data_IF_785942942638
#
_entry.id   IF_785942942638
#
_cell.length_a   1.000
_cell.length_b   1.000
_cell.length_c   1.000
_cell.angle_alpha   90.00
_cell.angle_beta   90.00
_cell.angle_gamma   90.00
#
_symmetry.space_group_name_H-M   'P 1'
#
loop_
_entity.id
_entity.type
_entity.pdbx_description
1 polymer ?
#
# COMPACT_ATOMS: atom_id res chain seq x y z
N UNK A 1 -31.37 -15.83 -56.35
CA UNK A 1 -30.16 -16.07 -57.03
C UNK A 1 -29.45 -16.20 -56.74
N UNK A 2 -28.68 -17.55 -55.82
CA UNK A 2 -27.97 -18.43 -56.73
C UNK A 2 -26.64 -18.41 -56.80
N UNK A 3 -25.88 -18.51 -56.59
CA UNK A 3 -24.78 -19.70 -56.62
C UNK A 3 -23.75 -20.00 -56.15
N UNK A 4 -23.95 -21.08 -55.72
CA UNK A 4 -22.92 -22.05 -55.03
C UNK A 4 -21.75 -22.43 -55.90
N UNK A 5 -20.30 -23.05 -55.49
CA UNK A 5 -19.12 -23.52 -56.36
C UNK A 5 -18.02 -22.93 -55.27
N UNK A 6 -17.33 -24.04 -54.79
CA UNK A 6 -17.16 -25.39 -55.05
C UNK A 6 -15.83 -25.82 -54.09
N UNK A 7 -15.36 -26.12 -53.02
CA UNK A 7 -14.39 -26.75 -52.89
C UNK A 7 -13.68 -27.54 -53.46
N UNK A 8 -12.17 -27.09 -54.10
CA UNK A 8 -10.70 -28.12 -54.52
C UNK A 8 -9.75 -27.99 -53.29
N UNK A 9 -9.53 -29.22 -52.60
CA UNK A 9 -8.69 -29.17 -52.46
C UNK A 9 -7.29 -29.76 -53.23
N UNK A 10 -6.30 -29.69 -53.18
CA UNK A 10 -4.79 -29.48 -53.74
C UNK A 10 -4.11 -29.99 -52.76
N UNK A 11 -3.69 -31.35 -52.34
CA UNK A 11 -3.10 -31.46 -51.12
C UNK A 11 -1.35 -31.24 -52.09
N UNK A 12 -0.25 -30.46 -51.44
CA UNK A 12 1.04 -30.89 -51.97
C UNK A 12 1.87 -31.13 -50.31
N UNK A 13 2.67 -31.86 -51.00
CA UNK A 13 3.44 -32.75 -49.71
C UNK A 13 4.34 -31.68 -49.21
N UNK A 14 4.64 -32.13 -48.10
CA UNK A 14 5.57 -32.10 -47.01
C UNK A 14 7.37 -32.07 -47.92
N UNK A 15 7.90 -31.20 -47.73
CA UNK A 15 9.40 -30.94 -47.39
C UNK A 15 9.71 -30.61 -46.03
N UNK A 16 10.19 -31.15 -45.14
CA UNK A 16 10.66 -31.28 -43.63
C UNK A 16 11.55 -30.03 -44.10
N UNK A 17 11.57 -28.82 -43.89
CA UNK A 17 12.53 -27.74 -43.11
C UNK A 17 12.81 -27.25 -42.16
N UNK A 18 13.62 -27.89 -40.88
CA UNK A 18 13.78 -27.65 -39.86
C UNK A 18 13.58 -25.94 -39.00
N UNK A 19 12.19 -25.40 -39.22
CA UNK A 19 12.18 -24.33 -38.82
C UNK A 19 12.08 -24.57 -37.60
N UNK A 20 13.12 -23.79 -36.59
CA UNK A 20 13.00 -23.77 -35.30
C UNK A 20 11.48 -22.58 -34.86
N UNK A 21 10.86 -23.15 -34.45
CA UNK A 21 9.77 -22.34 -33.74
C UNK A 21 10.65 -21.15 -33.23
N UNK A 22 9.94 -19.54 -33.06
CA UNK A 22 10.54 -18.86 -32.29
C UNK A 22 10.24 -18.98 -30.76
N UNK A 23 11.24 -19.57 -29.95
CA UNK A 23 10.79 -19.36 -28.60
C UNK A 23 9.76 -18.46 -28.00
N UNK A 24 8.59 -18.39 -27.75
CA UNK A 24 8.02 -17.52 -27.14
C UNK A 24 8.60 -16.62 -26.14
N UNK A 25 8.94 -15.62 -26.69
CA UNK A 25 9.69 -14.53 -25.68
C UNK A 25 9.72 -14.61 -24.79
N UNK A 26 11.30 -15.11 -24.20
CA UNK A 26 12.01 -15.17 -22.54
C UNK A 26 11.71 -13.36 -21.95
N UNK A 27 10.71 -13.67 -21.08
CA UNK A 27 10.74 -12.43 -20.19
C UNK A 27 12.04 -11.62 -20.08
N UNK A 28 12.46 -10.64 -20.58
CA UNK A 28 13.98 -10.15 -20.47
C UNK A 28 14.13 -10.08 -19.08
N UNK A 29 13.47 -9.82 -18.20
CA UNK A 29 13.83 -9.86 -16.55
C UNK A 29 13.54 -11.15 -16.21
N UNK A 30 12.95 -12.28 -16.72
CA UNK A 30 13.11 -13.76 -16.09
C UNK A 30 14.69 -14.10 -16.34
N UNK A 31 14.43 -15.64 -15.39
CA UNK A 31 15.75 -16.26 -15.34
C UNK A 31 16.00 -16.87 -16.97
N UNK A 32 17.83 -16.08 -16.89
CA UNK A 32 17.74 -17.08 -18.46
C UNK A 32 18.53 -18.58 -18.40
N UNK A 33 19.19 -19.09 -17.35
CA UNK A 33 19.14 -20.23 -17.00
C UNK A 33 18.13 -20.97 -16.69
N UNK A 34 17.96 -21.98 -17.41
CA UNK A 34 16.74 -23.48 -17.47
C UNK A 34 17.07 -23.96 -16.12
N UNK A 35 17.73 -23.96 -14.65
CA UNK A 35 17.79 -24.72 -13.77
C UNK A 35 17.26 -23.52 -12.93
N UNK A 36 17.42 -22.00 -13.17
CA UNK A 36 16.40 -21.02 -12.46
C UNK A 36 15.61 -20.98 -12.64
N UNK A 37 15.05 -20.78 -13.97
CA UNK A 37 13.60 -20.82 -14.47
C UNK A 37 13.10 -22.26 -14.02
N UNK A 38 13.04 -22.56 -13.82
CA UNK A 38 12.66 -24.07 -12.75
C UNK A 38 11.99 -23.91 -11.25
N UNK A 39 13.19 -23.32 -10.94
CA UNK A 39 13.50 -22.93 -9.45
C UNK A 39 12.37 -21.30 -9.12
N UNK A 40 12.38 -20.96 -10.30
CA UNK A 40 11.38 -19.61 -10.31
C UNK A 40 10.06 -19.90 -10.28
N UNK A 41 9.84 -20.75 -11.42
CA UNK A 41 8.45 -21.46 -11.52
C UNK A 41 8.31 -22.21 -10.48
N UNK A 42 8.87 -23.12 -9.55
CA UNK A 42 8.46 -23.52 -8.10
C UNK A 42 7.53 -22.38 -7.03
N UNK A 43 8.89 -21.22 -7.47
CA UNK A 43 8.55 -20.19 -6.62
C UNK A 43 7.36 -19.85 -6.81
N UNK A 44 6.29 -19.28 -7.93
CA UNK A 44 5.27 -19.07 -8.36
C UNK A 44 4.55 -19.98 -8.06
N UNK A 45 5.27 -21.32 -7.85
CA UNK A 45 3.58 -21.97 -7.35
C UNK A 45 3.59 -22.05 -6.20
N UNK A 46 4.66 -21.94 -5.28
CA UNK A 46 4.40 -21.60 -3.96
C UNK A 46 3.77 -20.48 -3.49
N UNK A 47 3.79 -19.31 -4.26
CA UNK A 47 2.72 -17.78 -4.27
C UNK A 47 1.67 -18.47 -4.17
N UNK A 48 1.06 -19.41 -5.26
CA UNK A 48 -0.32 -19.68 -5.59
C UNK A 48 -0.87 -20.08 -4.36
N UNK A 49 -0.27 -21.06 -3.49
CA UNK A 49 -0.52 -21.80 -2.33
C UNK A 49 -0.38 -20.74 -1.25
N UNK A 50 -0.14 -19.30 -1.30
CA UNK A 50 0.11 -18.75 -0.25
C UNK A 50 1.46 -19.16 0.91
N UNK A 51 2.33 -19.96 0.13
CA UNK A 51 3.49 -19.88 1.12
C UNK A 51 4.57 -19.05 0.43
N UNK A 52 4.69 -17.75 1.21
CA UNK A 52 5.51 -17.25 1.20
C UNK A 52 7.12 -17.01 1.09
N UNK A 53 7.11 -17.79 2.81
CA UNK A 53 8.78 -18.15 3.11
C UNK A 53 9.37 -19.00 1.58
N UNK A 54 8.75 -20.05 1.36
CA UNK A 54 9.01 -21.08 0.68
C UNK A 54 9.18 -20.23 -0.90
N UNK A 55 8.45 -19.79 -1.43
CA UNK A 55 8.35 -19.04 -2.32
C UNK A 55 9.95 -18.10 -2.58
N UNK A 56 9.81 -16.91 -1.33
CA UNK A 56 11.28 -16.09 -1.09
C UNK A 56 12.58 -16.90 -1.12
N UNK A 57 12.39 -18.37 -0.67
CA UNK A 57 13.97 -19.59 -0.92
C UNK A 57 13.78 -20.02 -2.49
N UNK A 58 12.85 -19.94 -2.89
CA UNK A 58 12.85 -20.58 -4.53
C UNK A 58 13.42 -19.17 -5.37
N UNK A 59 13.23 -18.31 -4.85
CA UNK A 59 13.38 -16.93 -5.57
C UNK A 59 14.64 -16.64 -5.73
N UNK A 60 15.81 -16.82 -4.20
CA UNK A 60 17.01 -16.47 -3.71
C UNK A 60 17.77 -17.63 -4.50
N UNK A 61 17.29 -18.80 -4.57
CA UNK A 61 17.77 -19.91 -5.45
C UNK A 61 17.51 -19.82 -6.87
N UNK A 62 16.48 -19.25 -7.18
CA UNK A 62 16.86 -19.03 -8.73
C UNK A 62 17.88 -17.68 -9.39
N UNK A 63 17.74 -16.65 -8.64
CA UNK A 63 18.69 -15.66 -8.74
C UNK A 63 20.23 -16.23 -8.76
N UNK A 64 20.01 -16.80 -7.35
CA UNK A 64 21.73 -17.50 -7.81
C UNK A 64 22.07 -18.31 -8.82
N UNK A 65 21.34 -19.36 -9.20
CA UNK A 65 21.20 -19.96 -10.12
C UNK A 65 21.48 -19.42 -11.89
N UNK A 66 21.02 -18.23 -11.87
CA UNK A 66 21.14 -16.98 -12.68
C UNK A 66 22.55 -15.99 -12.78
N UNK A 67 22.90 -16.39 -11.72
CA UNK A 67 24.78 -15.66 -11.94
C UNK A 67 23.75 -14.29 -10.95
N UNK A 68 22.93 -13.96 -10.35
CA UNK A 68 22.65 -12.61 -9.55
C UNK A 68 22.25 -11.91 -10.70
N UNK A 69 21.46 -12.12 -11.95
CA UNK A 69 21.43 -11.54 -12.99
C UNK A 69 19.62 -11.59 -13.31
N UNK A 70 18.97 -12.53 -12.62
CA UNK A 70 17.42 -12.37 -12.52
C UNK A 70 16.76 -11.46 -11.85
N UNK A 71 16.71 -9.96 -12.98
CA UNK A 71 15.80 -8.87 -12.22
C UNK A 71 14.46 -9.44 -11.91
N UNK A 72 13.61 -10.34 -12.38
CA UNK A 72 12.27 -11.00 -11.73
C UNK A 72 12.19 -11.63 -10.69
N UNK A 73 13.40 -11.88 -10.08
CA UNK A 73 14.00 -12.98 -9.00
C UNK A 73 13.85 -11.55 -7.86
N UNK A 74 14.84 -10.82 -8.22
CA UNK A 74 15.06 -9.31 -7.11
C UNK A 74 14.25 -8.81 -6.84
N UNK A 75 13.30 -8.46 -8.00
CA UNK A 75 11.96 -7.70 -7.84
C UNK A 75 11.05 -8.20 -6.56
N UNK A 76 10.93 -9.58 -6.95
CA UNK A 76 10.01 -10.69 -5.91
C UNK A 76 10.69 -10.57 -4.57
N UNK A 77 11.75 -10.82 -4.52
CA UNK A 77 12.78 -10.86 -3.07
C UNK A 77 12.55 -9.57 -2.58
N UNK A 78 12.40 -8.49 -3.07
CA UNK A 78 12.50 -6.96 -2.64
C UNK A 78 11.16 -7.08 -1.96
N UNK A 79 9.96 -7.48 -2.80
CA UNK A 79 8.69 -7.46 -2.14
C UNK A 79 8.47 -8.51 -0.94
N UNK A 80 8.77 -9.68 -0.94
CA UNK A 80 8.69 -11.19 -0.27
C UNK A 80 9.16 -10.76 1.13
N UNK A 81 10.57 -10.40 0.84
CA UNK A 81 11.41 -10.53 2.18
C UNK A 81 11.15 -8.88 2.45
N UNK A 82 10.81 -7.77 2.25
CA UNK A 82 10.17 -6.90 3.06
C UNK A 82 8.56 -7.38 3.91
N UNK A 83 8.21 -7.99 3.37
CA UNK A 83 7.02 -8.25 3.58
C UNK A 83 7.20 -8.93 5.22
N UNK A 84 8.06 -9.96 4.87
CA UNK A 84 8.77 -11.10 6.07
C UNK A 84 9.40 -10.28 7.14
N UNK A 85 10.16 -9.05 6.93
CA UNK A 85 11.01 -8.05 7.42
C UNK A 85 12.43 -9.32 7.38
N UNK A 86 12.62 -9.27 6.60
CA UNK A 86 14.12 -10.38 6.56
C UNK A 86 14.81 -9.24 5.26
N UNK A 87 15.09 -7.72 6.01
CA UNK A 87 15.45 -6.71 5.25
C UNK A 87 16.77 -6.88 4.95
N UNK A 88 17.50 -7.44 5.17
CA UNK A 88 19.02 -8.16 4.64
C UNK A 88 18.59 -8.83 3.17
N UNK A 89 17.88 -9.58 3.01
CA UNK A 89 17.77 -10.16 1.64
C UNK A 89 17.25 -9.23 0.69
N UNK A 90 15.95 -8.46 1.09
CA UNK A 90 15.58 -6.69 0.37
C UNK A 90 16.01 -5.99 0.22
N UNK A 91 17.46 -5.68 0.76
CA UNK A 91 18.71 -4.64 0.73
C UNK A 91 19.51 -5.32 -0.19
N UNK A 92 19.97 -6.88 -0.18
CA UNK A 92 20.99 -7.43 -0.89
C UNK A 92 20.64 -7.58 -2.61
N UNK A 93 19.13 -8.13 -2.65
CA UNK A 93 18.34 -7.93 -3.85
C UNK A 93 18.21 -6.17 -4.90
N UNK A 94 17.68 -5.31 -4.01
CA UNK A 94 17.76 -4.55 -4.43
C UNK A 94 19.52 -3.73 -4.47
N UNK A 95 21.07 -3.96 -4.26
CA UNK A 95 21.92 -3.79 -4.55
C UNK A 95 22.71 -4.29 -5.62
N UNK A 96 21.58 -5.73 -5.74
CA UNK A 96 22.13 -6.36 -7.28
C UNK A 96 21.35 -5.38 -8.25
N UNK A 97 20.20 -5.07 -8.10
CA UNK A 97 19.46 -4.19 -8.83
C UNK A 97 20.38 -3.37 -9.98
N UNK A 98 20.85 -2.24 -8.58
CA UNK A 98 21.73 -1.14 -8.61
C UNK A 98 22.92 -1.61 -9.30
N UNK A 99 23.75 -2.38 -8.90
CA UNK A 99 24.71 -3.11 -9.36
C UNK A 99 24.86 -3.17 -11.33
N UNK A 100 23.60 -3.81 -11.59
CA UNK A 100 23.36 -4.23 -12.54
C UNK A 100 22.92 -3.31 -14.08
N UNK A 101 21.85 -2.21 -13.33
CA UNK A 101 20.75 -1.62 -14.17
C UNK A 101 21.77 -0.64 -15.14
N UNK A 102 21.40 -0.33 -16.20
CA UNK A 102 21.65 0.58 -17.01
C UNK A 102 20.62 1.51 -17.62
N UNK A 103 21.18 2.33 -18.12
CA UNK A 103 19.95 3.87 -18.57
C UNK A 103 19.16 4.02 -17.86
N UNK A 104 17.66 4.07 -18.49
CA UNK A 104 16.52 4.67 -17.63
C UNK A 104 16.07 3.39 -16.61
N UNK A 105 17.00 2.12 -16.20
CA UNK A 105 16.73 1.31 -15.27
C UNK A 105 17.70 1.97 -14.07
N UNK A 106 18.42 2.59 -14.16
CA UNK A 106 19.61 3.00 -13.06
C UNK A 106 18.16 3.94 -12.03
N UNK A 107 17.41 4.90 -12.59
CA UNK A 107 16.48 5.36 -11.33
C UNK A 107 15.64 4.44 -10.73
N UNK A 108 15.05 3.52 -11.36
CA UNK A 108 14.10 2.71 -10.72
C UNK A 108 14.64 1.42 -9.88
N UNK A 109 16.26 0.87 -9.84
CA UNK A 109 16.91 0.30 -9.47
C UNK A 109 17.02 1.13 -7.90
N UNK A 110 17.76 2.16 -8.36
CA UNK A 110 17.83 3.14 -6.73
C UNK A 110 16.70 3.58 -6.06
N UNK A 111 15.55 3.19 -6.82
CA UNK A 111 14.04 3.59 -6.27
C UNK A 111 13.67 2.87 -5.42
N UNK A 112 14.16 1.41 -5.79
CA UNK A 112 13.81 0.31 -5.29
C UNK A 112 14.44 -0.05 -4.27
N UNK A 113 15.86 0.24 -4.27
CA UNK A 113 16.72 0.32 -2.47
C UNK A 113 16.57 0.97 -1.79
N UNK A 114 15.86 2.63 -2.29
CA UNK A 114 15.64 3.29 -1.27
C UNK A 114 14.16 3.21 -0.38
N UNK A 115 13.06 2.45 -1.66
CA UNK A 115 12.09 2.22 -0.70
C UNK A 115 12.24 0.74 0.19
N UNK A 116 12.66 -0.04 -0.41
CA UNK A 116 13.64 -0.72 1.18
C UNK A 116 14.38 -0.10 2.02
N UNK A 117 15.23 0.25 2.08
CA UNK A 117 15.71 1.03 3.74
C UNK A 117 14.66 2.01 4.08
N UNK A 118 13.41 3.05 3.26
CA UNK A 118 12.85 3.08 3.91
C UNK A 118 12.38 2.45 4.83
N UNK A 119 11.31 1.07 4.29
CA UNK A 119 10.63 0.30 4.94
C UNK A 119 11.00 -0.34 6.15
N UNK A 120 12.66 -0.85 6.32
CA UNK A 120 13.36 -0.65 7.34
C UNK A 120 13.57 0.06 8.17
N UNK A 121 14.08 1.49 7.47
CA UNK A 121 14.10 2.52 9.14
C UNK A 121 12.37 2.32 9.70
N UNK A 122 11.58 2.57 8.90
CA UNK A 122 10.56 2.56 9.42
C UNK A 122 10.00 1.28 10.44
N UNK A 123 10.17 0.15 10.32
CA UNK A 123 9.82 -1.64 10.68
C UNK A 123 10.58 -1.13 11.70
N UNK A 124 12.02 -1.06 12.07
CA UNK A 124 12.82 -1.20 13.13
C UNK A 124 13.03 0.12 13.70
N UNK A 125 12.72 1.09 13.26
CA UNK A 125 13.25 2.50 13.93
C UNK A 125 14.51 2.90 14.38
N UNK A 126 14.74 2.59 12.78
CA UNK A 126 15.99 3.03 12.19
C UNK A 126 16.34 4.39 11.91
N UNK A 127 16.66 5.52 12.77
CA UNK A 127 16.79 7.15 12.01
C UNK A 127 18.46 6.75 11.16
N UNK A 128 19.18 5.96 11.18
CA UNK A 128 20.32 6.50 10.48
C UNK A 128 20.65 6.16 9.14
N UNK A 129 18.90 5.24 8.67
CA UNK A 129 18.65 4.72 7.52
C UNK A 129 17.99 6.04 6.29
N UNK A 130 17.53 6.99 6.79
CA UNK A 130 17.09 7.85 6.25
C UNK A 130 18.11 8.49 5.43
N UNK A 131 19.16 8.86 5.85
CA UNK A 131 20.25 9.21 5.24
C UNK A 131 20.45 8.45 4.10
N UNK A 132 20.57 7.53 4.30
CA UNK A 132 20.88 6.26 2.54
C UNK A 132 19.41 6.73 1.96
N UNK A 133 18.48 6.64 2.45
CA UNK A 133 17.20 6.58 1.46
C UNK A 133 17.76 8.02 0.34
N UNK A 134 17.70 8.81 1.28
CA UNK A 134 18.25 10.65 0.65
C UNK A 134 18.93 10.13 -0.14
N UNK A 135 20.46 9.36 -0.31
CA UNK A 135 21.12 9.15 -1.38
C UNK A 135 20.69 8.48 -2.23
N UNK A 136 20.00 7.13 -2.32
CA UNK A 136 19.41 6.71 -2.87
C UNK A 136 18.56 7.14 -4.14
N UNK A 137 17.61 8.04 -3.42
CA UNK A 137 17.10 9.19 -4.45
C UNK A 137 17.37 10.26 -4.84
N UNK A 138 19.00 10.50 -4.33
CA UNK A 138 19.60 11.60 -4.84
C UNK A 138 20.33 10.57 -6.62
N UNK A 139 20.74 9.79 -6.67
CA UNK A 139 21.03 8.92 -7.46
C UNK A 139 19.84 8.71 -8.48
N UNK A 140 18.91 7.98 -7.95
CA UNK A 140 17.76 8.11 -9.16
C UNK A 140 16.93 9.48 -9.54
N UNK A 141 17.39 10.44 -9.18
CA UNK A 141 16.82 11.85 -10.00
C UNK A 141 18.02 12.45 -10.43
N UNK A 142 19.33 11.94 -10.24
CA UNK A 142 20.16 12.15 -11.43
C UNK A 142 20.10 11.67 -12.41
N UNK A 143 20.21 10.45 -12.77
CA UNK A 143 19.75 9.28 -13.43
C UNK A 143 18.45 9.38 -14.16
N UNK A 144 17.07 10.07 -13.68
CA UNK A 144 15.58 10.20 -14.34
C UNK A 144 15.09 11.55 -13.23
N UNK A 145 15.40 12.93 -13.42
CA UNK A 145 15.39 14.14 -12.97
C UNK A 145 13.55 14.22 -12.77
N UNK A 146 12.66 13.64 -13.75
CA UNK A 146 11.10 13.92 -13.12
C UNK A 146 10.25 12.54 -12.73
N UNK A 147 11.56 11.79 -11.84
CA UNK A 147 10.66 10.81 -11.67
C UNK A 147 9.34 11.12 -10.14
N UNK A 148 8.58 11.16 -10.23
CA UNK A 148 7.71 11.67 -9.20
C UNK A 148 8.13 10.79 -7.89
N UNK A 149 7.73 9.36 -7.87
CA UNK A 149 8.19 8.52 -7.04
C UNK A 149 8.98 8.70 -6.09
N UNK A 150 10.04 9.20 -6.33
CA UNK A 150 11.71 9.62 -5.88
C UNK A 150 11.58 10.78 -5.39
N UNK A 151 10.81 12.19 -5.71
CA UNK A 151 10.84 12.78 -5.03
C UNK A 151 9.87 12.74 -3.92
N UNK A 152 9.03 12.30 -3.98
CA UNK A 152 8.14 11.87 -3.02
C UNK A 152 8.54 11.26 -1.94
N UNK A 153 9.64 10.34 -2.12
CA UNK A 153 10.00 9.30 -1.03
C UNK A 153 11.26 10.17 -0.49
N UNK A 154 12.03 11.12 -1.20
CA UNK A 154 13.45 11.87 -0.95
C UNK A 154 12.29 13.06 -0.18
N UNK A 155 11.94 13.65 0.18
CA UNK A 155 10.68 14.29 0.72
C UNK A 155 10.50 14.25 2.35
N UNK A 156 10.12 12.77 2.00
CA UNK A 156 9.75 12.00 3.59
C UNK A 156 11.16 11.73 4.19
N UNK A 157 12.26 11.15 3.46
CA UNK A 157 13.59 10.91 3.81
C UNK A 157 14.11 12.07 4.74
N UNK A 158 13.81 12.95 4.13
CA UNK A 158 14.37 14.87 4.10
C UNK A 158 13.44 15.20 5.65
N UNK A 159 12.30 14.78 4.92
CA UNK A 159 11.71 15.16 6.52
C UNK A 159 11.35 15.03 8.06
N UNK A 160 12.46 13.01 7.70
CA UNK A 160 12.93 12.67 8.73
C UNK A 160 14.02 13.17 9.51
N UNK A 161 14.95 13.06 8.71
CA UNK A 161 16.26 13.83 9.20
C UNK A 161 16.17 15.07 9.65
N UNK A 162 14.46 15.94 9.66
CA UNK A 162 14.34 17.25 9.95
C UNK A 162 14.74 18.31 9.13
N UNK A 163 14.99 18.10 7.69
CA UNK A 163 15.94 18.79 6.70
C UNK A 163 14.48 19.44 6.23
N UNK A 164 13.82 20.38 7.21
CA UNK A 164 12.45 20.77 7.12
C UNK A 164 11.90 21.75 5.62
N UNK A 165 12.89 22.73 5.54
CA UNK A 165 12.90 23.42 4.56
C UNK A 165 13.03 22.16 2.59
N UNK A 166 13.78 21.51 2.93
CA UNK A 166 14.72 20.51 1.63
C UNK A 166 13.32 19.56 1.44
N UNK A 167 12.96 19.10 2.42
CA UNK A 167 11.50 18.46 2.52
C UNK A 167 10.25 19.11 1.40
N UNK A 168 9.97 20.34 2.33
CA UNK A 168 9.00 21.57 1.99
C UNK A 168 9.55 21.46 0.12
N UNK A 169 10.88 21.73 -0.28
CA UNK A 169 11.26 21.86 -1.86
C UNK A 169 10.55 20.90 -2.45
N UNK A 170 10.99 19.24 -2.29
CA UNK A 170 10.50 18.22 -2.88
C UNK A 170 8.95 18.06 -2.76
N UNK A 171 8.31 18.04 -1.66
CA UNK A 171 6.89 17.91 -1.58
C UNK A 171 6.74 19.08 -2.93
N UNK A 172 6.68 20.40 -2.67
CA UNK A 172 6.20 21.48 -3.74
C UNK A 172 6.76 21.03 -5.11
N UNK A 173 8.14 20.03 -5.54
CA UNK A 173 7.92 20.03 -7.04
C UNK A 173 6.91 18.52 -7.33
N UNK A 174 7.18 17.52 -6.31
CA UNK A 174 6.35 16.46 -6.27
C UNK A 174 5.11 17.10 -6.59
N UNK A 175 3.96 18.32 -6.15
CA UNK A 175 2.88 18.15 -6.35
C UNK A 175 2.44 19.06 -7.49
N UNK A 176 3.31 19.65 -8.30
CA UNK A 176 3.63 20.74 -9.77
C UNK A 176 3.00 18.99 -11.10
N UNK A 177 3.50 18.00 -10.67
CA UNK A 177 3.66 16.94 -11.25
C UNK A 177 2.63 15.87 -11.05
N UNK A 178 1.76 15.86 -10.34
CA UNK A 178 0.85 15.09 -9.75
C UNK A 178 -0.90 16.04 -10.18
N UNK A 179 -2.05 15.07 -10.72
CA UNK A 179 -3.13 15.37 -10.78
C UNK A 179 -3.82 15.98 -9.30
N UNK A 180 -5.16 16.62 -9.53
CA UNK A 180 -5.20 17.52 -8.04
C UNK A 180 -5.78 16.26 -7.47
N UNK A 181 -6.49 15.45 -7.88
CA UNK A 181 -7.55 14.65 -7.38
C UNK A 181 -6.37 13.25 -7.07
N UNK A 182 -5.18 13.46 -7.10
CA UNK A 182 -3.81 12.47 -6.29
C UNK A 182 -3.60 12.64 -5.32
N UNK A 183 -4.04 11.08 -4.34
CA UNK A 183 -4.51 11.05 -3.29
C UNK A 183 -2.98 11.38 -2.54
N UNK A 184 -1.70 10.97 -3.16
CA UNK A 184 -0.72 11.65 -2.89
C UNK A 184 -0.12 13.09 -2.85
N UNK A 185 -0.45 13.41 -3.70
CA UNK A 185 -0.72 15.04 -3.70
C UNK A 185 -1.14 15.88 -2.50
N UNK A 186 -2.60 15.55 -2.37
CA UNK A 186 -3.29 16.00 -1.60
C UNK A 186 -2.45 15.41 0.06
N UNK A 187 -1.68 14.52 -0.05
CA UNK A 187 -1.12 14.72 1.34
C UNK A 187 0.43 15.06 1.44
N UNK A 188 1.23 15.53 0.13
CA UNK A 188 2.24 16.28 -0.19
C UNK A 188 1.97 17.45 0.27
N UNK A 189 0.42 18.39 -0.09
CA UNK A 189 0.35 19.32 0.05
C UNK A 189 0.04 19.74 2.12
N UNK A 190 -0.12 18.61 2.23
CA UNK A 190 0.04 18.81 4.00
C UNK A 190 1.19 18.69 4.78
N UNK A 191 2.38 18.13 4.13
CA UNK A 191 3.28 18.05 4.39
C UNK A 191 4.49 19.05 4.41
N UNK A 192 3.73 20.15 3.07
CA UNK A 192 4.27 21.26 2.79
C UNK A 192 4.17 22.50 4.33
N UNK A 193 2.77 22.16 4.72
CA UNK A 193 2.09 23.23 5.40
C UNK A 193 2.34 22.86 6.88
N UNK A 194 2.61 21.51 6.83
CA UNK A 194 2.67 20.77 8.62
C UNK A 194 3.70 19.29 8.17
N UNK A 195 5.33 19.95 8.20
CA UNK A 195 6.37 19.12 8.01
C UNK A 195 6.20 18.07 8.96
N UNK A 196 5.73 17.97 10.09
CA UNK A 196 5.72 17.03 11.21
C UNK A 196 4.50 15.69 10.74
N UNK A 197 3.55 16.52 9.92
CA UNK A 197 3.05 14.48 9.29
C UNK A 197 3.98 14.06 8.50
N UNK A 198 4.58 14.75 7.55
CA UNK A 198 5.12 13.99 7.18
C UNK A 198 6.40 12.98 8.07
N UNK A 199 6.88 13.37 8.92
CA UNK A 199 7.27 12.08 10.45
C UNK A 199 6.93 11.36 10.99
N UNK A 200 4.81 11.51 10.88
CA UNK A 200 4.15 10.51 11.62
C UNK A 200 3.81 9.18 10.63
N UNK A 201 3.51 8.57 11.12
CA UNK A 201 2.82 7.08 11.05
C UNK A 201 1.80 7.33 10.10
N UNK A 202 1.33 7.77 9.00
CA UNK A 202 0.37 8.04 8.22
C UNK A 202 -0.37 6.77 8.02
N UNK A 203 -1.61 6.60 7.80
CA UNK A 203 -2.47 5.74 7.62
C UNK A 203 -2.58 5.22 5.92
N UNK A 204 -2.44 3.99 5.35
CA UNK A 204 -2.59 3.90 3.84
C UNK A 204 -3.88 4.47 3.01
N UNK A 205 -3.51 5.01 2.66
CA UNK A 205 -4.38 5.07 1.33
C UNK A 205 -5.56 4.30 1.02
N UNK A 206 -6.68 4.29 1.99
CA UNK A 206 -7.44 3.39 1.61
C UNK A 206 -8.95 3.80 1.22
N UNK A 207 -9.53 3.20 -0.07
CA UNK A 207 -10.69 3.37 -0.41
C UNK A 207 -11.66 1.86 -0.94
N UNK A 208 -12.73 2.37 0.12
CA UNK A 208 -13.65 1.07 -0.05
C UNK A 208 -15.10 1.21 -0.32
N UNK A 209 -15.95 0.58 -1.11
CA UNK A 209 -17.29 0.85 -1.15
C UNK A 209 -18.02 -0.19 0.19
N UNK A 210 -19.16 0.86 0.83
CA UNK A 210 -19.39 -0.14 2.21
C UNK A 210 -20.66 -0.58 1.42
N UNK A 211 -21.94 -1.91 2.47
CA UNK A 211 -22.48 -2.85 2.33
C UNK A 211 -23.48 -1.98 1.91
N UNK A 212 -23.66 -0.81 2.21
CA UNK A 212 -24.83 0.38 1.56
C UNK A 212 -24.56 1.35 0.65
N UNK A 213 -23.47 1.02 -0.25
CA UNK A 213 -22.73 1.65 -1.23
C UNK A 213 -21.99 3.21 -1.17
N UNK A 214 -22.15 3.37 0.26
CA UNK A 214 -21.04 4.28 0.27
C UNK A 214 -19.85 4.03 -0.35
N UNK A 215 -19.22 5.04 -0.46
CA UNK A 215 -17.85 5.08 -0.90
C UNK A 215 -17.11 5.87 0.08
N UNK A 216 -16.26 5.42 0.69
CA UNK A 216 -15.56 6.07 1.72
C UNK A 216 -13.81 5.61 1.57
N UNK A 217 -13.28 7.11 1.66
CA UNK A 217 -11.68 7.30 1.68
C UNK A 217 -11.18 8.27 2.45
N UNK A 218 -10.14 7.50 3.06
CA UNK A 218 -9.20 8.14 3.74
C UNK A 218 -8.93 9.94 3.50
N UNK A 219 -9.28 10.23 2.52
CA UNK A 219 -8.91 11.77 2.17
C UNK A 219 -10.36 12.24 2.43
N UNK A 220 -11.34 11.41 1.68
CA UNK A 220 -12.81 11.97 2.73
C UNK A 220 -13.07 11.94 3.88
N UNK A 221 -11.98 10.91 5.13
CA UNK A 221 -11.99 11.22 6.29
C UNK A 221 -11.75 12.44 6.76
N UNK A 222 -10.49 13.43 6.38
CA UNK A 222 -10.08 14.46 6.85
C UNK A 222 -10.75 15.03 7.69
N UNK A 223 -10.37 15.07 8.93
CA UNK A 223 -10.71 16.18 9.98
C UNK A 223 -11.79 14.92 11.13
N UNK A 224 -11.57 13.71 10.50
CA UNK A 224 -12.35 12.87 11.56
C UNK A 224 -11.59 12.05 12.06
N UNK A 225 -11.67 11.40 13.34
CA UNK A 225 -10.97 10.44 13.66
C UNK A 225 -11.92 8.93 13.20
N UNK A 226 -10.75 8.03 13.04
CA UNK A 226 -11.14 6.76 12.04
C UNK A 226 -10.50 5.50 13.05
N UNK A 227 -11.36 4.95 13.46
CA UNK A 227 -11.73 3.18 14.35
C UNK A 227 -12.25 2.38 13.29
N UNK A 228 -10.82 1.36 12.46
CA UNK A 228 -11.02 0.59 11.63
C UNK A 228 -10.61 -0.46 12.31
N UNK A 229 -11.52 -1.08 11.99
CA UNK A 229 -11.59 -2.60 13.08
C UNK A 229 -12.22 -4.15 12.25
N UNK A 230 -11.09 -4.78 12.06
CA UNK A 230 -11.03 -6.09 11.54
C UNK A 230 -11.42 -7.36 12.22
N UNK A 231 -12.38 -7.81 11.67
CA UNK A 231 -13.26 -8.90 12.10
C UNK A 231 -13.84 -10.06 10.83
N UNK A 232 -14.42 -11.07 11.30
CA UNK A 232 -14.74 -12.31 11.00
C UNK A 232 -16.26 -12.43 11.72
N UNK A 233 -17.03 -13.03 10.56
CA UNK A 233 -18.61 -14.03 11.93
C UNK A 233 -17.63 -15.09 12.52
N UNK A 234 -17.36 -16.10 12.29
CA UNK A 234 -16.34 -17.06 12.00
C UNK A 234 -15.06 -16.74 13.24
N UNK A 235 -14.90 -15.70 13.81
CA UNK A 235 -14.38 -15.43 14.68
C UNK A 235 -14.67 -15.19 16.31
N UNK A 236 -14.49 -16.38 17.04
CA UNK A 236 -15.01 -16.10 18.48
C UNK A 236 -14.75 -14.84 19.14
N UNK A 237 -13.71 -14.56 19.51
CA UNK A 237 -13.39 -12.76 20.27
C UNK A 237 -13.78 -12.15 19.24
N UNK A 238 -14.06 -11.81 18.05
CA UNK A 238 -14.50 -10.70 17.98
C UNK A 238 -15.74 -10.53 17.74
N UNK A 239 -16.97 -11.70 17.75
CA UNK A 239 -18.00 -11.93 18.35
C UNK A 239 -18.35 -11.21 19.52
N UNK A 240 -17.47 -11.66 20.74
CA UNK A 240 -17.49 -11.53 21.74
C UNK A 240 -17.15 -10.06 22.59
N UNK A 241 -16.25 -9.30 21.21
CA UNK A 241 -15.81 -7.90 21.45
C UNK A 241 -17.00 -6.91 20.50
N UNK A 242 -17.93 -7.46 19.98
CA UNK A 242 -19.21 -6.56 19.14
C UNK A 242 -20.24 -6.08 20.10
N UNK A 243 -20.58 -6.59 21.29
CA UNK A 243 -21.44 -5.16 22.03
C UNK A 243 -20.02 -4.02 22.40
N UNK A 244 -19.39 -4.35 22.96
CA UNK A 244 -18.22 -3.04 23.14
C UNK A 244 -17.86 -2.12 21.84
N UNK A 245 -18.44 -3.06 20.79
CA UNK A 245 -17.85 -1.76 19.32
C UNK A 245 -19.24 -1.25 19.15
N UNK A 246 -20.39 -1.69 19.16
CA UNK A 246 -21.73 -1.33 19.15
C UNK A 246 -21.95 -0.50 20.16
N UNK A 247 -21.21 -0.03 21.38
CA UNK A 247 -21.39 0.93 22.79
C UNK A 247 -20.34 2.27 21.94
N UNK A 248 -19.42 1.80 21.30
CA UNK A 248 -18.61 2.87 21.26
C UNK A 248 -19.13 3.27 19.44
N UNK A 249 -20.04 2.62 18.92
CA UNK A 249 -20.59 3.76 17.61
C UNK A 249 -21.62 4.37 18.17
N UNK A 250 -22.87 4.08 19.34
CA UNK A 250 -23.77 4.61 19.82
C UNK A 250 -23.35 5.96 20.23
N UNK A 251 -22.41 5.51 21.20
CA UNK A 251 -21.37 6.38 22.41
C UNK A 251 -21.53 7.67 21.64
N UNK A 252 -20.46 7.70 20.56
CA UNK A 252 -19.77 8.35 19.79
C UNK A 252 -20.17 8.83 18.51
N UNK A 253 -21.96 8.35 18.28
CA UNK A 253 -22.94 9.05 17.49
C UNK A 253 -22.86 10.66 17.46
N UNK A 254 -22.82 11.07 15.67
CA UNK A 254 -22.97 12.72 16.07
C UNK A 254 -21.14 13.39 15.95
N UNK A 255 -20.40 12.87 16.90
CA UNK A 255 -19.34 13.31 17.41
C UNK A 255 -18.31 12.99 15.44
N UNK A 256 -17.08 13.55 15.45
CA UNK A 256 -16.28 13.46 14.70
C UNK A 256 -15.31 12.24 14.27
N UNK A 257 -16.43 11.04 14.88
CA UNK A 257 -16.18 9.37 14.57
C UNK A 257 -16.15 9.08 13.39
N UNK A 258 -15.66 8.16 12.66
CA UNK A 258 -15.97 7.12 11.77
C UNK A 258 -15.89 5.32 12.10
N UNK A 259 -16.35 4.71 12.83
CA UNK A 259 -16.18 3.41 12.98
C UNK A 259 -16.01 2.58 11.96
N UNK A 260 -15.06 1.78 11.23
CA UNK A 260 -15.31 1.17 9.64
C UNK A 260 -15.08 -0.05 9.94
N UNK A 261 -15.87 -1.14 9.62
CA UNK A 261 -15.62 -2.70 10.22
C UNK A 261 -15.42 -2.89 8.68
N UNK A 262 -13.91 -3.88 8.89
CA UNK A 262 -13.63 -4.28 7.50
C UNK A 262 -13.77 -6.05 8.01
N UNK A 263 -14.21 -6.43 7.43
CA UNK A 263 -14.82 -8.42 7.44
C UNK A 263 -13.60 -8.98 6.44
N UNK A 264 -13.03 -10.34 7.37
CA UNK A 264 -12.61 -10.91 6.46
C UNK A 264 -13.26 -12.24 6.36
N UNK A 265 -14.34 -11.97 6.40
CA UNK A 265 -15.44 -13.59 5.69
C UNK A 265 -15.46 -13.48 3.68
N UNK A 266 -15.51 -15.04 3.80
CA UNK A 266 -15.60 -15.32 2.44
C UNK A 266 -16.85 -15.23 1.57
N UNK A 267 -17.79 -15.60 3.05
CA UNK A 267 -19.16 -15.66 2.53
C UNK A 267 -20.14 -14.84 2.80
N UNK A 268 -20.29 -13.97 1.25
CA UNK A 268 -21.35 -12.41 1.91
C UNK A 268 -22.70 -12.77 2.52
N UNK A 269 -23.05 -13.82 2.06
CA UNK A 269 -24.63 -14.30 2.74
C UNK A 269 -24.56 -13.88 3.98
N UNK A 270 -23.57 -15.15 4.53
CA UNK A 270 -23.11 -15.00 6.46
C UNK A 270 -22.66 -13.95 6.50
N UNK A 271 -22.23 -13.13 5.99
CA UNK A 271 -21.68 -11.78 6.61
C UNK A 271 -22.84 -10.65 6.72
N UNK A 272 -23.85 -10.58 5.51
CA UNK A 272 -25.05 -9.82 5.83
C UNK A 272 -25.83 -9.89 6.88
N UNK A 273 -26.10 -11.42 7.01
CA UNK A 273 -27.26 -11.71 7.68
C UNK A 273 -27.12 -11.76 9.10
N UNK A 274 -25.03 -11.76 9.56
CA UNK A 274 -25.21 -11.67 10.94
C UNK A 274 -25.05 -9.65 10.99
N UNK A 275 -24.47 -9.25 10.46
CA UNK A 275 -24.79 -7.75 10.34
C UNK A 275 -26.31 -7.47 11.10
N UNK A 276 -27.11 -7.84 9.63
CA UNK A 276 -28.50 -7.12 9.84
C UNK A 276 -28.76 -8.13 11.57
N UNK A 277 -29.02 -9.18 11.54
CA UNK A 277 -29.06 -9.96 12.70
C UNK A 277 -28.42 -9.16 14.29
N UNK A 278 -27.75 -8.57 13.64
CA UNK A 278 -26.80 -7.83 15.25
C UNK A 278 -26.92 -6.44 15.35
N UNK A 279 -27.63 -6.07 14.10
CA UNK A 279 -27.41 -4.01 13.97
C UNK A 279 -26.67 -3.47 14.07
N UNK A 280 -25.59 -4.33 13.17
CA UNK A 280 -24.08 -3.26 12.75
C UNK A 280 -24.65 -1.80 12.16
N UNK A 281 -25.29 -1.15 12.17
CA UNK A 281 -25.21 -0.14 12.00
C UNK A 281 -24.40 1.24 11.25
N UNK A 282 -23.12 1.09 11.28
CA UNK A 282 -22.08 1.92 11.17
C UNK A 282 -21.51 0.69 9.27
N UNK A 283 -20.54 2.23 9.23
CA UNK A 283 -20.13 1.41 7.57
C UNK A 283 -19.30 0.13 7.83
N UNK A 284 -20.03 -0.87 6.75
CA UNK A 284 -19.26 -2.54 6.87
C UNK A 284 -18.60 -2.36 5.54
N UNK A 285 -17.73 -3.28 5.38
CA UNK A 285 -17.14 -3.41 4.53
C UNK A 285 -16.47 -5.45 4.18
N UNK A 286 -16.67 -5.65 3.06
CA UNK A 286 -15.88 -7.16 2.59
C UNK A 286 -14.45 -7.38 1.84
N UNK A 287 -13.81 -7.44 2.83
CA UNK A 287 -12.50 -7.69 2.02
C UNK A 287 -12.15 -9.13 1.68
N UNK A 288 -12.60 -10.44 1.96
CA UNK A 288 -13.08 -11.44 1.35
C UNK A 288 -11.63 -12.39 2.08
N UNK A 289 -11.06 -11.99 3.35
CA UNK A 289 -9.98 -12.99 4.14
C UNK A 289 -8.85 -12.14 4.63
N UNK A 290 -7.84 -13.39 4.78
CA UNK A 290 -6.44 -12.52 5.45
C UNK A 290 -5.85 -11.63 4.07
N UNK A 291 -5.74 -12.36 2.73
CA UNK A 291 -5.73 -11.76 1.89
C UNK A 291 -6.25 -10.86 0.69
N UNK A 292 -7.22 -10.21 1.60
CA UNK A 292 -7.88 -8.96 1.09
C UNK A 292 -6.89 -7.67 0.82
N UNK A 293 -7.48 -7.12 -0.31
CA UNK A 293 -6.64 -5.64 -0.52
C UNK A 293 -6.37 -4.48 0.95
N UNK A 294 -7.04 -4.99 1.79
CA UNK A 294 -7.57 -3.58 3.00
C UNK A 294 -6.33 -4.40 4.11
N UNK A 295 -6.93 -6.04 4.38
CA UNK A 295 -5.95 -6.82 5.31
C UNK A 295 -4.68 -6.34 4.80
N UNK A 296 -4.15 -6.85 3.21
CA UNK A 296 -2.70 -6.95 3.10
C UNK A 296 -2.35 -5.56 3.39
N UNK A 297 -3.17 -4.16 3.00
CA UNK A 297 -2.53 -3.16 3.09
C UNK A 297 -2.21 -2.54 4.79
N UNK A 298 -2.68 -3.03 5.44
CA UNK A 298 -2.60 -2.91 7.12
C UNK A 298 -1.92 -3.65 7.37
N UNK A 299 -1.26 -4.70 7.05
CA UNK A 299 -0.28 -5.94 7.37
C UNK A 299 -1.55 -6.57 8.63
N UNK A 300 -2.30 -7.39 8.24
CA UNK A 300 -3.31 -7.18 9.19
C UNK A 300 -3.36 -9.05 9.12
N UNK A 301 -2.61 -9.92 10.28
CA UNK A 301 -2.58 -11.34 9.87
C UNK A 301 -3.24 -11.99 11.38
N UNK A 302 -3.88 -11.51 11.99
CA UNK A 302 -4.80 -11.53 13.37
C UNK A 302 -5.87 -11.01 13.42
N UNK A 303 -6.88 -11.00 13.87
CA UNK A 303 -7.95 -10.67 14.48
C UNK A 303 -8.87 -11.55 15.52
N UNK A 304 -9.30 -10.38 16.70
CA UNK A 304 -10.11 -8.99 15.72
C UNK A 304 -8.39 -8.14 15.84
N UNK A 305 -8.55 -7.16 15.49
CA UNK A 305 -7.40 -6.30 14.76
C UNK A 305 -7.78 -5.18 14.59
N UNK A 306 -7.92 -3.27 15.21
CA UNK A 306 -8.34 -2.49 15.17
C UNK A 306 -6.80 -1.27 15.51
N UNK A 307 -7.08 -0.24 14.19
CA UNK A 307 -6.28 0.66 13.99
C UNK A 307 -6.94 1.95 14.67
N UNK A 308 -6.50 2.65 15.53
CA UNK A 308 -7.01 3.92 15.60
C UNK A 308 -6.33 5.32 14.83
N UNK A 309 -7.13 5.84 13.95
CA UNK A 309 -6.58 6.92 12.97
C UNK A 309 -6.67 8.41 13.46
N UNK A 310 -5.75 9.59 13.58
CA UNK A 310 -6.11 10.94 13.84
C UNK A 310 -7.03 11.41 13.04
N UNK A 311 -7.50 12.87 13.12
CA UNK A 311 -8.08 13.80 12.28
C UNK A 311 -7.50 13.96 11.16
N UNK A 312 -6.28 13.95 11.51
CA UNK A 312 -4.63 14.14 10.25
C UNK A 312 -4.14 13.10 9.50
N UNK A 313 -5.28 12.09 9.71
CA UNK A 313 -5.03 10.39 9.12
C UNK A 313 -3.65 10.23 9.55
N UNK A 314 -2.99 10.23 10.67
CA UNK A 314 -1.73 9.49 11.46
C UNK A 314 -2.21 8.40 12.16
N UNK A 315 -1.94 7.23 12.03
CA UNK A 315 -2.24 6.19 12.68
C UNK A 315 -1.41 6.25 13.99
N UNK A 316 -2.21 6.40 15.40
CA UNK A 316 -2.09 6.36 16.41
C UNK A 316 -2.28 5.22 17.54
N UNK A 317 -2.37 4.48 16.66
CA UNK A 317 -2.91 3.02 17.48
C UNK A 317 -2.96 2.24 16.97
N UNK A 318 -2.91 0.52 17.43
CA UNK A 318 -2.86 -0.61 16.50
C UNK A 318 -2.89 -1.71 17.48
N UNK A 319 -3.95 -2.54 17.48
CA UNK A 319 -4.26 -3.16 18.76
C UNK A 319 -4.86 -4.85 18.25
N UNK A 320 -4.46 -5.83 18.52
CA UNK A 320 -4.77 -7.10 18.21
C UNK A 320 -5.43 -7.56 19.94
N UNK A 321 -6.86 -8.02 19.23
CA UNK A 321 -7.28 -8.56 20.48
C UNK A 321 -8.11 -7.56 21.16
N UNK A 322 -8.62 -8.27 22.42
CA UNK A 322 -9.90 -6.83 22.80
C UNK A 322 -9.17 -6.05 23.74
N UNK A 323 -9.61 -4.74 23.12
CA UNK A 323 -8.66 -3.59 23.56
C UNK A 323 -9.87 -2.23 24.01
N UNK A 324 -9.55 -1.83 25.57
CA UNK A 324 -9.90 -0.32 26.04
C UNK A 324 -9.77 0.59 24.69
N UNK A 325 -10.26 0.73 23.43
CA UNK A 325 -9.70 1.92 22.94
C UNK A 325 -10.66 3.28 23.08
N UNK A 326 -11.24 2.88 23.59
CA UNK A 326 -12.53 4.34 24.40
C UNK A 326 -11.92 5.72 25.05
N UNK A 327 -10.84 5.51 25.61
CA UNK A 327 -10.20 6.34 26.47
C UNK A 327 -9.49 7.64 25.38
N UNK A 328 -8.77 6.63 24.18
CA UNK A 328 -8.23 7.43 23.08
C UNK A 328 -9.04 7.92 22.45
N UNK A 329 -10.13 7.13 21.97
CA UNK A 329 -11.28 8.22 20.93
C UNK A 329 -11.45 9.03 21.90
N UNK A 330 -11.71 9.25 22.93
CA UNK A 330 -12.21 10.62 23.58
C UNK A 330 -11.00 11.99 23.30
N UNK A 331 -9.91 11.53 23.59
CA UNK A 331 -8.71 12.32 23.35
C UNK A 331 -8.34 12.83 22.60
N UNK A 332 -8.95 12.07 21.13
CA UNK A 332 -8.71 12.41 19.83
C UNK A 332 -9.55 13.27 18.83
N UNK A 333 -10.77 12.80 19.67
CA UNK A 333 -11.81 13.29 19.04
C UNK A 333 -12.35 15.11 19.35
N UNK A 334 -11.69 15.14 21.04
CA UNK A 334 -11.70 16.65 21.16
C UNK A 334 -10.32 17.24 20.81
N UNK A 335 -9.52 17.20 20.31
CA UNK A 335 -8.26 17.34 19.25
C UNK A 335 -9.11 17.84 18.22
N UNK A 336 -9.87 16.57 17.23
CA UNK A 336 -10.60 16.69 16.47
C UNK A 336 -11.30 18.28 16.33
N UNK A 337 -12.44 18.35 17.18
CA UNK A 337 -12.94 19.44 17.28
C UNK A 337 -12.56 20.57 17.32
N UNK A 338 -11.41 20.48 18.21
CA UNK A 338 -10.39 22.14 18.27
C UNK A 338 -9.94 22.08 17.03
N UNK A 339 -9.60 20.90 15.97
CA UNK A 339 -8.79 21.60 14.65
C UNK A 339 -10.23 22.38 13.73
N UNK A 340 -11.04 21.87 13.96
CA UNK A 340 -12.63 21.66 13.23
C UNK A 340 -13.11 23.37 13.47
N UNK A 341 -13.10 23.65 14.46
CA UNK A 341 -13.12 25.09 15.46
C UNK A 341 -12.06 26.12 14.83
N UNK A 342 -11.11 25.61 14.28
CA UNK A 342 -10.19 26.83 14.16
C UNK A 342 -9.96 27.16 12.59
N UNK A 343 -9.97 25.94 11.65
CA UNK A 343 -10.19 25.84 10.60
C UNK A 343 -11.65 26.52 10.10
N UNK A 344 -12.78 26.76 10.45
CA UNK A 344 -13.83 27.59 10.79
C UNK A 344 -13.95 29.07 10.77
N UNK A 345 -13.10 29.10 12.05
CA UNK A 345 -12.54 30.75 12.43
C UNK A 345 -11.99 31.31 11.76
N UNK A 346 -10.32 30.44 10.67
CA UNK A 346 -10.08 31.25 10.00
C UNK A 346 -10.68 31.09 8.60
N UNK A 347 -11.71 30.75 8.21
CA UNK A 347 -12.65 30.97 6.63
C UNK A 347 -13.65 31.71 7.13
N UNK A 348 -14.25 32.01 8.34
CA UNK A 348 -15.10 33.09 8.36
C UNK A 348 -14.36 34.63 8.66
N UNK A 349 -12.92 34.71 8.55
CA UNK A 349 -11.88 35.65 8.99
C UNK A 349 -11.66 36.31 7.28
N UNK A 350 -11.19 35.19 6.51
CA UNK A 350 -11.01 35.35 5.34
C UNK A 350 -11.80 35.71 4.55
N UNK A 351 -13.37 35.01 4.86
CA UNK A 351 -14.49 35.61 4.25
C UNK A 351 -14.99 37.23 5.08
N UNK A 352 -14.60 37.51 5.86
CA UNK A 352 -14.80 39.18 5.92
C UNK A 352 -14.16 40.21 5.39
N UNK A 353 -12.80 39.56 5.17
CA UNK A 353 -11.44 40.21 4.22
C UNK A 353 -11.77 40.83 3.01
N UNK A 354 -12.97 40.28 2.58
CA UNK A 354 -13.18 40.06 1.02
C UNK A 354 -13.59 41.45 0.68
N UNK A 355 -12.96 42.22 -0.09
CA UNK A 355 -13.73 43.71 -0.25
C UNK A 355 -15.05 43.34 -0.86
N UNK A 356 -16.34 44.09 -0.58
CA UNK A 356 -16.96 44.20 -1.18
C UNK A 356 -17.26 44.97 -2.69
N UNK A 357 -17.17 44.02 -3.54
CA UNK A 357 -17.36 44.69 -4.88
C UNK A 357 -18.62 45.37 -5.07
#
# INVERSE_FOLDING_TARGET
MEEEIGMRYVAVALLLAGMALPLLGQDKDGPQDAKAQKSYNEAMDALRHHRISDALDKFKKADKQDGGHCLACQKKMIKYASELGEWKVAELAGEEMVAQAQGDDVAVAHYQLGTVLMSEAFSRHKDDLYSRVHDEMTKALAAHDNFPNAIYLDGRALARMKQDDAAKAQFERFVKMRPEDDPDRQRALRYISQPELARARMAPPLVVTTLDGQRISMDDLKGKVVLLDFWATWCGPCRAALPHMQKIAKKFEGEPLVVLSVSLDQDEQKWKDFIAKNGMTWPQYLDGGFTGPVARMFAVNAIPHTFTIDADGVLQDEQIGDSSVEGKLKKLIARAKEVQGKEAQAKDVQAADKPKQ
#
